data_IF_505912790066
#
_entry.id   IF_505912790066
#
_cell.length_a   1.000
_cell.length_b   1.000
_cell.length_c   1.000
_cell.angle_alpha   90.00
_cell.angle_beta   90.00
_cell.angle_gamma   90.00
#
_symmetry.space_group_name_H-M   'P 1'
#
loop_
_entity.id
_entity.type
_entity.pdbx_description
1 polymer ?
#
# COMPACT_ATOMS: atom_id res chain seq x y z
N UNK A 1 24.08 15.80 -0.96
CA UNK A 1 24.80 15.68 0.22
C UNK A 1 23.62 15.09 1.23
N UNK A 2 22.05 15.61 1.16
CA UNK A 2 21.21 14.74 1.95
C UNK A 2 20.66 13.09 1.85
N UNK A 3 21.10 12.83 0.74
CA UNK A 3 20.82 11.29 0.80
C UNK A 3 21.39 10.66 1.46
N UNK A 4 22.76 10.49 1.14
CA UNK A 4 23.71 9.67 2.40
C UNK A 4 23.31 9.99 3.59
N UNK A 5 23.00 11.32 3.97
CA UNK A 5 23.12 11.79 5.70
C UNK A 5 21.87 10.52 6.23
N UNK A 6 20.73 10.26 5.49
CA UNK A 6 20.03 9.55 6.24
C UNK A 6 20.32 7.81 6.52
N UNK A 7 20.91 7.38 5.63
CA UNK A 7 21.71 5.92 5.84
C UNK A 7 22.92 5.64 6.15
N UNK A 8 23.97 7.18 7.01
CA UNK A 8 25.09 6.81 7.49
C UNK A 8 24.78 7.21 8.89
N UNK A 9 23.79 8.12 8.78
CA UNK A 9 23.37 8.99 10.36
C UNK A 9 22.40 8.34 11.10
N UNK A 10 21.37 8.75 10.22
CA UNK A 10 20.13 8.88 11.10
C UNK A 10 19.28 6.95 11.13
N UNK A 11 19.35 6.41 10.30
CA UNK A 11 19.02 5.08 10.14
C UNK A 11 19.82 4.01 11.08
N UNK A 12 21.36 4.21 11.62
CA UNK A 12 22.30 3.26 12.28
C UNK A 12 21.36 3.93 13.73
N UNK A 13 21.26 5.10 13.95
CA UNK A 13 20.68 5.41 15.19
C UNK A 13 19.17 4.80 15.47
N UNK A 14 18.17 5.12 14.40
CA UNK A 14 16.86 4.69 14.79
C UNK A 14 17.06 3.06 14.79
N UNK A 15 17.79 2.21 14.39
CA UNK A 15 18.14 1.13 14.10
C UNK A 15 18.40 -0.02 15.44
N UNK A 16 19.07 1.12 16.43
CA UNK A 16 19.52 0.68 17.66
C UNK A 16 18.34 0.78 18.62
N UNK A 17 17.67 1.16 18.16
CA UNK A 17 15.98 1.51 19.12
C UNK A 17 14.98 -0.10 18.52
N UNK A 18 13.84 0.03 19.59
CA UNK A 18 12.72 -1.00 19.01
C UNK A 18 12.30 -0.94 17.75
N UNK A 19 11.99 -1.39 16.69
CA UNK A 19 11.29 -1.08 15.69
C UNK A 19 9.81 -0.27 15.67
N UNK A 20 9.41 -0.34 16.85
CA UNK A 20 7.94 0.26 16.83
C UNK A 20 8.43 1.67 17.45
N UNK A 21 8.93 1.65 18.24
CA UNK A 21 9.63 2.99 19.12
C UNK A 21 10.14 3.97 17.95
N UNK A 22 10.80 3.09 17.11
CA UNK A 22 11.74 4.35 16.09
C UNK A 22 10.38 4.47 15.38
N UNK A 23 9.32 3.75 14.75
CA UNK A 23 8.02 4.14 13.89
C UNK A 23 7.36 5.37 14.77
N UNK A 24 7.19 5.06 15.86
CA UNK A 24 6.41 5.81 16.66
C UNK A 24 7.01 7.33 17.31
N UNK A 25 8.48 7.14 16.86
CA UNK A 25 9.03 9.08 17.33
C UNK A 25 9.36 8.88 15.49
N UNK A 26 9.09 8.71 14.24
CA UNK A 26 9.30 9.48 13.49
C UNK A 26 8.13 10.27 13.32
N UNK A 27 6.45 8.97 13.57
CA UNK A 27 5.29 9.88 13.34
C UNK A 27 5.05 10.92 14.66
N UNK A 28 5.53 11.39 15.43
CA UNK A 28 5.82 11.81 16.23
C UNK A 28 6.17 13.10 15.90
N UNK A 29 7.05 13.34 14.88
CA UNK A 29 7.91 14.37 14.72
C UNK A 29 8.04 14.82 13.41
N UNK A 30 6.87 13.68 12.63
CA UNK A 30 7.04 14.20 10.92
C UNK A 30 6.13 15.37 10.47
N UNK A 31 5.15 15.74 11.32
CA UNK A 31 4.06 16.48 11.25
C UNK A 31 4.62 17.72 11.59
N UNK A 32 6.03 18.11 12.17
CA UNK A 32 6.79 19.09 12.24
C UNK A 32 7.08 19.79 10.67
N UNK A 33 7.63 18.79 9.63
CA UNK A 33 7.67 19.04 8.24
C UNK A 33 6.90 19.64 7.48
N UNK A 34 5.47 19.70 8.09
CA UNK A 34 4.22 20.46 8.00
C UNK A 34 4.95 22.66 8.04
N UNK A 35 5.83 22.29 8.99
CA UNK A 35 6.38 23.99 9.13
C UNK A 35 7.87 24.48 8.83
N UNK A 36 8.26 23.19 7.70
CA UNK A 36 9.65 23.39 7.16
C UNK A 36 9.55 24.04 6.03
N UNK A 37 10.49 24.66 5.21
CA UNK A 37 10.69 24.92 4.18
C UNK A 37 11.30 23.38 3.18
N UNK A 38 11.47 22.24 4.17
CA UNK A 38 11.91 21.22 3.46
C UNK A 38 11.07 20.37 2.79
N UNK A 39 11.30 19.95 1.05
CA UNK A 39 10.66 19.41 0.65
C UNK A 39 11.64 17.90 -0.15
N UNK A 40 11.14 16.86 -0.11
CA UNK A 40 12.07 15.78 -0.78
C UNK A 40 11.50 15.52 -2.47
N UNK A 41 11.31 16.25 -3.18
CA UNK A 41 10.63 16.17 -4.35
C UNK A 41 11.41 16.17 -5.89
N UNK A 42 10.97 15.10 -6.55
CA UNK A 42 11.45 15.29 -8.32
C UNK A 42 10.11 15.23 -8.78
N UNK A 43 9.80 16.13 -9.99
CA UNK A 43 8.45 16.41 -10.83
C UNK A 43 9.42 16.45 -12.02
N UNK A 44 8.51 15.58 -12.76
CA UNK A 44 8.78 15.75 -14.63
C UNK A 44 7.67 14.83 -14.95
N UNK A 45 7.10 15.64 -16.13
CA UNK A 45 5.62 15.65 -17.05
C UNK A 45 5.49 13.94 -17.38
N UNK A 46 6.46 13.57 -17.73
CA UNK A 46 6.31 11.86 -18.36
C UNK A 46 6.34 10.71 -16.46
N UNK A 47 6.43 11.95 -15.74
CA UNK A 47 5.54 11.15 -14.28
C UNK A 47 3.85 11.18 -14.03
N UNK A 48 3.63 11.57 -14.99
CA UNK A 48 2.03 11.98 -14.68
C UNK A 48 1.37 11.11 -14.84
N UNK A 49 0.49 10.81 -14.25
CA UNK A 49 -0.63 8.95 -14.47
C UNK A 49 -1.88 9.29 -14.13
N UNK A 50 -2.92 8.14 -14.49
CA UNK A 50 -4.75 8.27 -14.02
C UNK A 50 -4.51 7.22 -13.16
N UNK A 51 -5.30 7.79 -12.17
CA UNK A 51 -5.57 6.33 -11.29
C UNK A 51 -7.17 6.73 -10.92
N UNK A 52 -7.77 5.74 -12.10
CA UNK A 52 -9.76 5.60 -11.52
C UNK A 52 -10.12 7.47 -11.91
N UNK A 53 -9.76 8.28 -12.79
CA UNK A 53 -10.30 9.45 -12.83
C UNK A 53 -9.16 11.03 -12.41
N UNK A 54 -8.77 10.47 -10.83
CA UNK A 54 -7.57 10.97 -10.70
C UNK A 54 -6.26 11.38 -10.97
N UNK A 55 -5.97 12.41 -11.47
CA UNK A 55 -4.79 13.10 -12.21
C UNK A 55 -3.14 13.39 -11.16
N UNK A 56 -2.48 12.22 -11.11
CA UNK A 56 -1.77 12.22 -9.95
C UNK A 56 0.02 12.68 -10.69
N UNK A 57 0.24 13.10 -9.68
CA UNK A 57 1.93 13.88 -10.00
C UNK A 57 2.65 13.14 -11.05
N UNK A 58 2.84 11.61 -9.82
CA UNK A 58 4.05 10.77 -10.25
C UNK A 58 2.73 9.39 -9.71
N UNK A 59 3.38 8.28 -10.14
CA UNK A 59 2.71 6.96 -10.09
C UNK A 59 3.43 6.42 -8.17
N UNK A 60 4.10 6.97 -7.42
CA UNK A 60 4.45 6.66 -6.19
C UNK A 60 3.82 6.85 -5.23
N UNK A 61 3.05 6.23 -4.58
CA UNK A 61 2.06 6.42 -3.44
C UNK A 61 2.92 5.81 -1.77
N UNK A 62 2.35 5.91 -0.72
CA UNK A 62 2.58 5.58 0.83
C UNK A 62 1.63 4.48 0.49
N UNK A 63 1.89 3.56 1.00
CA UNK A 63 0.84 1.94 1.54
C UNK A 63 0.27 2.17 2.77
N UNK A 64 -0.74 1.86 2.50
CA UNK A 64 -1.24 1.54 4.44
C UNK A 64 -0.78 0.96 4.91
N UNK A 65 -1.03 0.92 6.44
CA UNK A 65 0.11 0.36 7.57
C UNK A 65 1.12 1.72 7.92
N UNK A 66 1.62 2.13 6.87
CA UNK A 66 2.89 3.31 7.39
C UNK A 66 1.80 4.36 8.60
N UNK A 67 0.85 5.05 8.14
CA UNK A 67 0.10 6.16 7.96
C UNK A 67 -1.63 5.32 8.84
N UNK A 68 -1.53 4.84 10.22
CA UNK A 68 -2.85 4.02 10.10
C UNK A 68 -3.81 4.95 10.71
N UNK A 69 -3.90 6.21 11.28
CA UNK A 69 -4.50 6.85 11.66
C UNK A 69 -4.95 8.45 11.43
N UNK A 70 -4.15 8.22 9.58
CA UNK A 70 -4.29 10.05 9.29
C UNK A 70 -3.58 10.67 10.04
N UNK A 71 -2.49 10.80 10.70
CA UNK A 71 -1.81 11.62 11.55
C UNK A 71 -1.01 12.12 10.72
N UNK A 72 -0.41 11.86 9.05
CA UNK A 72 0.82 12.41 8.29
C UNK A 72 0.08 12.94 7.21
N UNK A 73 -1.46 12.97 6.87
CA UNK A 73 -2.02 13.52 5.61
C UNK A 73 -1.36 15.14 5.38
N UNK A 74 -0.72 15.61 6.10
CA UNK A 74 -1.09 17.30 5.95
C UNK A 74 0.75 17.24 5.30
N UNK A 75 1.49 15.94 5.51
CA UNK A 75 3.16 16.53 4.87
C UNK A 75 3.38 15.50 4.17
N UNK A 76 2.71 14.47 3.48
CA UNK A 76 2.94 13.61 2.64
C UNK A 76 3.44 13.59 1.41
N UNK A 77 3.27 15.32 1.03
CA UNK A 77 3.28 15.44 -0.55
C UNK A 77 4.61 16.09 -0.18
N UNK A 78 5.46 16.78 0.96
CA UNK A 78 6.82 17.00 0.99
C UNK A 78 7.45 15.82 1.06
N UNK A 79 7.45 14.81 1.11
CA UNK A 79 8.18 13.52 0.68
C UNK A 79 7.93 13.38 -0.40
N UNK A 80 7.36 13.73 -1.55
CA UNK A 80 7.16 13.65 -2.73
C UNK A 80 6.49 12.57 -3.14
N UNK A 81 5.36 12.17 -2.52
CA UNK A 81 4.33 11.50 -3.01
C UNK A 81 3.76 11.77 -4.11
N UNK A 82 3.07 10.51 -5.08
CA UNK A 82 1.83 11.49 -6.12
C UNK A 82 0.69 11.09 -5.16
N UNK A 83 0.33 10.16 -4.45
CA UNK A 83 -0.71 9.94 -3.60
C UNK A 83 -0.46 9.11 -2.29
N UNK A 84 -1.56 9.10 -1.64
CA UNK A 84 -1.34 8.00 0.04
C UNK A 84 -2.27 7.38 0.18
N UNK A 85 -2.24 5.83 0.99
CA UNK A 85 -3.24 5.47 1.52
C UNK A 85 -3.29 4.81 2.77
N UNK A 86 -3.96 5.43 3.90
CA UNK A 86 -4.09 5.51 5.23
C UNK A 86 -4.76 4.15 5.92
N UNK A 87 -4.74 4.10 6.60
CA UNK A 87 -4.95 2.61 7.38
C UNK A 87 -4.06 1.41 7.54
N UNK A 88 -4.49 -0.06 7.60
CA UNK A 88 -6.23 -0.39 7.89
C UNK A 88 -6.61 0.46 9.15
N UNK A 89 -7.66 0.82 8.52
CA UNK A 89 -9.08 1.42 9.63
C UNK A 89 -9.93 0.09 10.11
N UNK A 90 -10.20 -0.30 11.15
CA UNK A 90 -10.88 -1.04 11.31
C UNK A 90 -11.86 -0.42 12.42
N UNK A 91 -13.51 -1.09 12.49
CA UNK A 91 -14.58 -0.54 13.25
C UNK A 91 -14.58 0.21 14.75
N UNK A 92 -13.82 -1.29 15.01
CA UNK A 92 -13.32 -0.45 16.98
C UNK A 92 -11.95 -0.28 16.73
N UNK A 93 -11.34 0.24 17.92
CA UNK A 93 -10.36 0.80 18.29
C UNK A 93 -9.68 -0.94 19.19
N UNK A 94 -8.62 -1.09 18.56
CA UNK A 94 -7.62 -2.34 18.79
C UNK A 94 -6.17 -1.53 19.58
N UNK A 95 -5.58 -2.56 20.40
CA UNK A 95 -4.69 -2.26 20.60
C UNK A 95 -3.56 -3.06 19.63
N UNK A 96 -4.04 -4.19 19.28
CA UNK A 96 -3.48 -4.94 18.28
C UNK A 96 -2.76 -6.16 19.06
N UNK A 97 -2.50 -6.97 18.42
CA UNK A 97 -0.97 -8.11 18.99
C UNK A 97 -0.53 -7.77 19.93
N UNK A 98 0.22 -9.02 20.88
CA UNK A 98 1.20 -8.54 22.28
C UNK A 98 2.47 -8.28 21.20
N UNK A 99 3.47 -6.93 22.26
CA UNK A 99 4.69 -6.82 21.95
C UNK A 99 6.03 -7.78 22.36
N UNK A 100 6.77 -8.12 21.36
CA UNK A 100 7.52 -7.53 19.83
C UNK A 100 6.35 -7.82 19.27
N UNK A 101 6.32 -7.16 18.06
CA UNK A 101 5.83 -7.68 16.93
C UNK A 101 5.64 -6.91 15.71
N UNK A 102 7.22 -6.45 15.51
CA UNK A 102 7.56 -5.49 14.35
C UNK A 102 8.99 -6.20 14.57
N UNK A 103 9.78 -6.34 13.54
CA UNK A 103 10.83 -6.83 13.37
C UNK A 103 11.84 -6.79 12.42
N UNK A 104 12.99 -5.88 12.10
CA UNK A 104 13.80 -5.74 10.90
C UNK A 104 14.93 -6.68 10.51
N UNK A 105 14.65 -7.00 9.52
CA UNK A 105 15.87 -7.77 8.81
C UNK A 105 16.74 -7.41 7.81
N UNK A 106 18.06 -6.89 8.39
CA UNK A 106 18.49 -5.60 7.61
C UNK A 106 19.48 -6.31 6.54
N UNK A 107 19.66 -7.85 6.11
CA UNK A 107 20.54 -8.44 5.51
C UNK A 107 19.32 -8.25 3.81
N UNK A 108 18.34 -8.28 4.25
CA UNK A 108 17.57 -8.75 3.27
C UNK A 108 16.53 -7.29 2.91
N UNK A 109 16.80 -5.98 3.57
CA UNK A 109 15.70 -5.14 3.42
C UNK A 109 14.84 -5.36 3.48
N UNK A 110 14.45 -6.05 4.46
CA UNK A 110 12.48 -6.59 4.75
C UNK A 110 12.26 -6.42 6.64
N UNK A 111 11.44 -6.50 6.69
CA UNK A 111 10.54 -6.37 7.89
C UNK A 111 9.45 -7.34 7.85
N UNK A 112 9.74 -8.33 9.18
CA UNK A 112 8.49 -8.71 9.65
C UNK A 112 7.44 -8.35 11.02
N UNK A 113 5.83 -8.03 10.63
CA UNK A 113 5.23 -7.71 11.76
C UNK A 113 4.48 -8.84 11.56
N UNK A 114 3.64 -8.67 13.07
CA UNK A 114 2.10 -8.88 13.32
C UNK A 114 0.97 -8.27 14.30
N UNK A 115 1.10 -7.00 13.88
CA UNK A 115 0.64 -5.27 14.30
C UNK A 115 -0.55 -5.97 14.77
N UNK A 116 -1.47 -6.76 14.07
CA UNK A 116 -2.64 -6.86 14.33
C UNK A 116 -3.57 -6.24 14.52
N UNK A 117 -3.46 -5.18 13.17
CA UNK A 117 -4.27 -4.33 13.01
C UNK A 117 -4.67 -3.18 14.09
N UNK A 118 -3.58 -3.11 15.00
CA UNK A 118 -4.32 -1.58 15.85
C UNK A 118 -3.85 -0.35 15.17
N UNK A 119 -4.79 0.37 16.01
CA UNK A 119 -5.38 1.70 15.82
C UNK A 119 -6.69 1.95 16.20
N UNK A 120 -7.07 3.57 15.91
CA UNK A 120 -8.14 4.16 16.69
C UNK A 120 -9.15 3.94 16.63
N UNK A 121 -9.80 3.10 15.78
CA UNK A 121 -11.08 3.03 15.27
C UNK A 121 -11.61 4.08 14.12
N UNK A 122 -12.45 3.72 13.62
CA UNK A 122 -13.09 4.32 12.13
C UNK A 122 -14.07 5.37 12.60
N UNK A 123 -14.22 5.93 13.90
CA UNK A 123 -15.08 7.18 14.26
C UNK A 123 -14.30 7.74 14.35
N UNK A 124 -12.87 8.18 15.34
CA UNK A 124 -11.88 8.52 15.34
C UNK A 124 -10.77 9.28 14.44
N UNK A 125 -10.85 8.24 13.52
CA UNK A 125 -10.30 8.77 12.32
C UNK A 125 -11.31 9.22 11.46
N UNK A 126 -12.62 9.03 11.59
CA UNK A 126 -13.54 9.78 10.35
C UNK A 126 -13.42 11.37 11.18
N UNK A 127 -13.78 11.33 12.32
CA UNK A 127 -13.54 12.85 13.00
C UNK A 127 -12.42 13.47 12.91
N UNK A 128 -11.27 12.84 12.60
CA UNK A 128 -9.83 13.39 12.71
C UNK A 128 -9.74 14.03 10.94
N UNK A 129 -10.10 13.19 10.06
CA UNK A 129 -10.39 13.29 8.95
C UNK A 129 -11.14 14.30 8.03
N UNK A 130 -12.41 14.47 8.56
CA UNK A 130 -13.07 15.80 8.42
C UNK A 130 -12.29 16.51 8.52
N UNK A 131 -11.50 16.59 9.79
CA UNK A 131 -10.76 18.17 9.89
C UNK A 131 -9.52 18.41 9.32
N UNK A 132 -9.39 17.49 8.35
CA UNK A 132 -8.09 17.33 7.59
C UNK A 132 -8.06 18.14 6.74
N UNK A 133 -7.19 18.87 6.35
CA UNK A 133 -6.43 19.41 5.03
C UNK A 133 -5.72 18.58 3.92
N UNK A 134 -6.17 17.65 3.44
CA UNK A 134 -5.02 16.41 2.50
C UNK A 134 -4.44 17.07 1.70
N UNK A 135 -2.89 17.17 1.50
CA UNK A 135 -1.89 17.49 1.18
C UNK A 135 -2.30 16.89 -0.45
N UNK A 136 -2.18 15.51 -0.52
CA UNK A 136 -2.24 14.43 -1.75
C UNK A 136 -3.48 13.94 -1.91
N UNK A 137 -4.19 13.50 -3.20
CA UNK A 137 -5.20 12.42 -3.21
C UNK A 137 -4.77 11.47 -2.09
N UNK A 138 -5.64 10.94 -1.10
CA UNK A 138 -5.85 10.15 -0.31
C UNK A 138 -6.58 9.11 -0.44
N UNK A 139 -6.62 7.93 -0.04
CA UNK A 139 -7.92 6.64 0.04
C UNK A 139 -7.23 6.35 1.26
N UNK A 140 -8.37 5.34 1.22
CA UNK A 140 -8.42 4.64 3.08
C UNK A 140 -8.45 3.42 2.95
N UNK A 141 -7.85 2.73 3.79
CA UNK A 141 -7.57 0.73 3.54
C UNK A 141 -8.60 0.53 4.65
N UNK A 142 -9.51 -0.41 4.38
CA UNK A 142 -10.37 -0.70 5.84
C UNK A 142 -10.22 -2.20 5.71
N UNK A 143 -10.30 -2.88 7.02
CA UNK A 143 -9.99 -4.07 7.53
C UNK A 143 -11.05 -4.27 8.50
N UNK A 144 -11.22 -5.66 8.67
CA UNK A 144 -11.90 -6.34 9.35
C UNK A 144 -11.12 -6.20 11.27
N UNK A 145 -12.02 -5.50 12.42
CA UNK A 145 -11.64 -5.72 13.56
C UNK A 145 -10.90 -6.47 13.33
N UNK A 146 -9.81 -7.28 14.23
CA UNK A 146 -8.91 -8.02 14.67
C UNK A 146 -9.48 -8.73 16.51
N UNK A 147 -10.74 -8.52 16.35
CA UNK A 147 -11.02 -9.34 17.59
C UNK A 147 -11.82 -10.77 17.60
N UNK A 148 -11.97 -12.12 18.54
CA UNK A 148 -11.89 -13.43 18.09
C UNK A 148 -13.31 -13.28 17.74
N UNK A 149 -14.22 -12.80 18.53
CA UNK A 149 -15.87 -12.72 18.29
C UNK A 149 -16.58 -12.39 17.10
N UNK A 150 -15.14 -11.45 16.02
CA UNK A 150 -15.86 -10.68 14.80
C UNK A 150 -15.31 -11.86 14.04
N UNK A 151 -16.74 -12.50 13.14
CA UNK A 151 -16.50 -13.78 12.42
C UNK A 151 -17.76 -13.58 11.61
N UNK A 152 -17.79 -13.97 10.77
CA UNK A 152 -18.61 -14.60 10.07
C UNK A 152 -19.68 -13.19 9.62
N UNK A 153 -20.94 -13.44 9.52
CA UNK A 153 -21.72 -12.00 9.71
C UNK A 153 -21.44 -11.32 10.45
N UNK A 154 -21.24 -11.00 11.50
CA UNK A 154 -20.60 -10.23 12.30
C UNK A 154 -19.21 -9.26 11.26
N UNK A 155 -18.77 -10.20 11.08
CA UNK A 155 -17.42 -9.67 10.23
C UNK A 155 -18.15 -8.68 8.86
N UNK A 156 -18.64 -9.12 8.15
CA UNK A 156 -19.50 -8.14 7.42
C UNK A 156 -19.56 -6.89 7.85
N UNK A 157 -20.92 -7.13 9.04
CA UNK A 157 -21.32 -6.06 9.75
C UNK A 157 -20.06 -4.98 10.00
N UNK A 158 -19.07 -5.57 10.58
CA UNK A 158 -18.14 -4.66 10.70
C UNK A 158 -17.52 -3.89 9.58
N UNK A 159 -17.07 -4.72 8.57
CA UNK A 159 -16.60 -3.78 7.88
C UNK A 159 -17.36 -2.77 7.00
N UNK A 160 -18.75 -2.93 7.13
CA UNK A 160 -19.55 -2.02 6.70
C UNK A 160 -19.79 -0.74 7.22
N UNK A 161 -20.11 -1.37 8.66
CA UNK A 161 -19.75 -0.14 9.51
C UNK A 161 -18.82 0.97 9.52
N UNK A 162 -17.32 0.75 9.05
CA UNK A 162 -16.18 1.26 8.96
C UNK A 162 -16.68 2.05 7.32
N UNK A 163 -17.05 1.02 6.60
CA UNK A 163 -17.37 2.42 4.93
C UNK A 163 -17.95 3.01 5.20
N UNK A 164 -19.20 2.71 6.15
CA UNK A 164 -20.32 3.53 6.93
C UNK A 164 -19.76 5.57 7.59
N UNK A 165 -18.89 5.10 7.80
CA UNK A 165 -18.04 6.30 8.61
C UNK A 165 -17.45 7.31 7.85
N UNK A 166 -16.53 6.22 6.92
CA UNK A 166 -15.79 7.01 5.94
C UNK A 166 -16.15 7.30 4.76
N UNK A 167 -17.21 7.12 3.93
CA UNK A 167 -18.05 7.06 2.94
C UNK A 167 -17.92 8.70 2.37
N UNK A 168 -18.28 9.74 3.31
CA UNK A 168 -18.77 11.07 3.05
C UNK A 168 -17.30 11.61 3.49
N UNK A 169 -16.33 11.37 3.33
CA UNK A 169 -15.06 11.93 3.78
C UNK A 169 -14.56 12.02 2.29
N UNK A 170 -13.99 13.44 2.18
CA UNK A 170 -12.89 13.75 1.02
C UNK A 170 -11.98 12.77 -0.07
N UNK A 171 -12.38 11.60 -0.19
CA UNK A 171 -11.37 10.71 0.21
C UNK A 171 -11.16 10.00 -1.55
N UNK A 172 -9.70 9.75 -2.36
CA UNK A 172 -9.81 8.95 -3.61
C UNK A 172 -9.98 8.04 -4.04
N UNK A 173 -10.16 7.40 -3.13
CA UNK A 173 -10.39 5.60 -2.91
C UNK A 173 -10.80 5.07 -1.53
N UNK A 174 -11.52 4.27 -1.65
CA UNK A 174 -11.07 3.19 -0.81
C UNK A 174 -10.80 1.67 -1.15
N UNK A 175 -10.08 1.29 -0.11
CA UNK A 175 -9.35 -0.15 -0.56
C UNK A 175 -10.11 -1.14 0.97
N UNK A 176 -10.56 -2.11 0.18
CA UNK A 176 -10.51 -3.24 1.24
C UNK A 176 -9.54 -4.03 1.60
N UNK A 177 -8.89 -4.43 2.34
CA UNK A 177 -8.04 -5.19 2.63
C UNK A 177 -8.86 -6.93 2.84
N UNK A 178 -8.65 -7.40 1.46
CA UNK A 178 -9.22 -8.59 1.33
C UNK A 178 -7.57 -9.82 2.35
N UNK A 179 -6.82 -9.70 2.67
CA UNK A 179 -5.92 -10.31 2.44
C UNK A 179 -4.72 -10.30 4.23
N UNK A 180 -5.51 -10.17 5.08
CA UNK A 180 -4.47 -9.56 6.22
C UNK A 180 -3.99 -11.09 7.14
N UNK A 181 -2.74 -11.31 6.67
CA UNK A 181 -2.04 -12.67 7.67
C UNK A 181 -2.03 -13.04 8.60
N UNK A 182 -1.82 -11.29 9.65
CA UNK A 182 -1.99 -11.14 10.95
C UNK A 182 -3.55 -11.10 11.59
N UNK A 183 -4.27 -11.76 10.96
CA UNK A 183 -5.69 -11.77 11.84
C UNK A 183 -6.15 -13.22 12.31
N UNK A 184 -6.88 -13.36 13.06
CA UNK A 184 -7.53 -14.43 13.20
C UNK A 184 -9.20 -14.84 12.28
N UNK A 185 -8.54 -15.37 11.16
CA UNK A 185 -9.18 -15.34 9.76
C UNK A 185 -9.27 -14.37 9.15
N UNK A 186 -8.64 -14.59 7.66
CA UNK A 186 -9.09 -13.05 6.85
C UNK A 186 -10.55 -13.02 6.40
N UNK A 187 -10.97 -12.42 6.46
CA UNK A 187 -12.68 -12.34 6.11
C UNK A 187 -12.80 -12.61 4.64
N UNK A 188 -11.69 -12.80 3.97
CA UNK A 188 -12.14 -13.02 2.71
C UNK A 188 -11.58 -14.30 1.64
N UNK A 189 -11.74 -15.29 2.61
CA UNK A 189 -11.24 -16.84 2.12
C UNK A 189 -12.27 -17.39 1.74
N UNK A 190 -13.42 -16.82 1.88
CA UNK A 190 -14.79 -17.64 1.30
C UNK A 190 -15.38 -16.46 0.44
N UNK A 191 -15.70 -17.23 -0.81
CA UNK A 191 -16.24 -16.64 -2.19
C UNK A 191 -17.36 -15.04 -1.51
N UNK A 192 -18.12 -15.91 -1.02
CA UNK A 192 -19.27 -15.56 -0.89
C UNK A 192 -19.37 -14.28 0.08
N UNK A 193 -18.96 -14.23 1.06
CA UNK A 193 -18.22 -13.17 1.70
C UNK A 193 -17.91 -11.96 1.37
N UNK A 194 -16.88 -12.11 0.31
CA UNK A 194 -16.46 -11.01 -0.66
C UNK A 194 -17.60 -10.65 -1.13
N UNK A 195 -18.23 -11.71 -2.01
CA UNK A 195 -19.54 -11.03 -2.72
C UNK A 195 -20.39 -10.10 -2.17
N UNK A 196 -20.93 -10.62 -0.65
CA UNK A 196 -21.61 -9.82 -0.35
C UNK A 196 -21.24 -8.77 0.50
N UNK A 197 -20.13 -8.57 1.15
CA UNK A 197 -19.31 -7.45 1.55
C UNK A 197 -19.17 -6.10 -0.12
N UNK A 198 -19.17 -6.51 -1.08
CA UNK A 198 -19.18 -6.03 -2.32
C UNK A 198 -19.99 -5.09 -3.17
N UNK A 199 -21.22 -6.01 -2.79
CA UNK A 199 -22.69 -5.87 -3.38
C UNK A 199 -23.42 -4.66 -2.29
N UNK A 200 -23.11 -5.22 -0.98
CA UNK A 200 -23.64 -4.13 -0.06
C UNK A 200 -22.97 -2.76 -0.07
N UNK A 201 -21.48 -2.79 -0.25
CA UNK A 201 -20.62 -1.56 -0.70
C UNK A 201 -20.87 -0.92 -1.43
N UNK A 202 -21.21 -1.26 -2.67
CA UNK A 202 -22.12 -0.58 -3.39
C UNK A 202 -23.21 -0.12 -3.37
N UNK A 203 -23.95 -0.70 -2.79
CA UNK A 203 -25.18 0.48 -2.56
C UNK A 203 -25.04 1.28 -1.75
N UNK A 204 -24.48 1.08 -0.89
CA UNK A 204 -24.00 2.45 -0.04
C UNK A 204 -23.18 3.44 -0.43
N UNK A 205 -22.55 3.00 -1.19
CA UNK A 205 -21.21 4.35 -2.26
C UNK A 205 -22.29 4.89 -2.79
N UNK A 206 -22.94 5.79 -2.75
CA UNK A 206 -23.59 6.66 -3.02
C UNK A 206 -23.14 7.84 -4.09
N UNK A 207 -21.77 7.96 -3.76
CA UNK A 207 -20.69 9.26 -3.71
C UNK A 207 -19.88 8.46 -4.89
N UNK A 208 -19.97 7.38 -5.23
CA UNK A 208 -19.40 6.91 -6.46
C UNK A 208 -17.84 6.90 -6.46
N UNK A 209 -17.12 6.40 -4.97
CA UNK A 209 -15.82 6.39 -4.37
C UNK A 209 -15.44 5.14 -5.32
N UNK A 210 -14.21 5.30 -5.83
CA UNK A 210 -13.23 3.94 -6.87
C UNK A 210 -13.14 3.21 -5.17
N UNK A 211 -13.50 2.04 -5.84
CA UNK A 211 -13.01 0.83 -4.74
C UNK A 211 -12.11 0.18 -5.04
N UNK A 212 -11.06 0.01 -4.48
CA UNK A 212 -10.07 -1.40 -4.59
C UNK A 212 -9.90 -2.30 -4.04
N UNK A 213 -9.73 -3.27 -4.44
CA UNK A 213 -10.08 -4.90 -3.30
C UNK A 213 -8.17 -5.23 -3.19
N UNK A 214 -7.43 -5.40 -2.02
CA UNK A 214 -6.10 -5.34 -1.60
C UNK A 214 -5.69 -7.04 -1.43
N UNK A 215 -4.98 -7.33 -2.54
CA UNK A 215 -4.57 -9.16 -2.46
C UNK A 215 -3.10 -9.33 -2.09
N UNK A 216 -3.56 -10.69 -1.60
CA UNK A 216 -2.26 -10.78 -0.88
C UNK A 216 -1.44 -11.69 -2.37
N UNK A 217 0.21 -11.41 -2.04
CA UNK A 217 1.25 -12.32 -2.76
C UNK A 217 1.30 -13.71 -2.59
N UNK A 218 0.42 -13.99 -1.53
CA UNK A 218 0.16 -15.70 -1.57
C UNK A 218 -0.78 -16.10 -1.74
N UNK A 219 -2.20 -15.35 -2.22
CA UNK A 219 -3.09 -16.02 -2.40
C UNK A 219 -3.38 -16.68 -4.14
N UNK A 220 -4.00 -18.39 -3.80
CA UNK A 220 -4.03 -19.33 -4.69
C UNK A 220 -4.80 -18.57 -6.29
N UNK A 221 -4.30 -19.11 -7.35
CA UNK A 221 -4.75 -18.83 -8.64
C UNK A 221 -6.62 -18.83 -8.44
N UNK A 222 -7.45 -19.93 -7.87
CA UNK A 222 -8.94 -19.93 -7.58
C UNK A 222 -8.92 -18.81 -7.07
N UNK A 223 -8.42 -18.10 -5.88
CA UNK A 223 -8.80 -16.77 -5.15
C UNK A 223 -8.33 -15.68 -6.04
N UNK A 224 -7.64 -16.10 -6.48
CA UNK A 224 -7.12 -14.50 -7.35
C UNK A 224 -8.31 -14.27 -8.83
N UNK A 225 -8.81 -15.53 -9.07
CA UNK A 225 -9.75 -15.16 -10.10
C UNK A 225 -11.54 -14.70 -9.33
N UNK A 226 -11.49 -15.42 -8.21
CA UNK A 226 -12.60 -15.08 -7.21
C UNK A 226 -12.86 -14.18 -7.39
N UNK A 227 -11.48 -12.99 -6.90
CA UNK A 227 -11.41 -11.98 -6.25
C UNK A 227 -11.62 -11.16 -7.40
N UNK A 228 -11.06 -11.26 -8.93
CA UNK A 228 -11.08 -10.32 -10.21
C UNK A 228 -12.60 -10.67 -10.66
N UNK A 229 -13.07 -11.96 -10.81
CA UNK A 229 -14.88 -12.03 -11.21
C UNK A 229 -16.10 -11.04 -10.25
N UNK A 230 -15.63 -11.25 -9.11
CA UNK A 230 -16.54 -10.46 -7.98
C UNK A 230 -16.49 -8.68 -8.36
N UNK A 231 -15.15 -8.75 -8.29
CA UNK A 231 -14.58 -6.66 -8.59
C UNK A 231 -15.06 -6.61 -9.68
N UNK A 232 -15.37 -7.79 -11.20
CA UNK A 232 -16.22 -6.93 -12.62
C UNK A 232 -17.32 -7.13 -12.15
N UNK A 233 -17.90 -8.31 -11.52
CA UNK A 233 -19.42 -8.08 -11.40
C UNK A 233 -20.37 -6.71 -10.40
N UNK A 234 -19.40 -6.30 -9.71
CA UNK A 234 -19.71 -5.20 -8.64
C UNK A 234 -19.44 -3.32 -8.95
N UNK A 235 -18.47 -3.77 -10.30
CA UNK A 235 -17.96 -2.98 -11.02
C UNK A 235 -16.91 -2.28 -9.91
N UNK A 236 -15.74 -3.05 -9.28
CA UNK A 236 -14.79 -2.59 -8.83
C UNK A 236 -13.63 -1.31 -9.40
N UNK A 237 -13.53 -0.38 -8.90
CA UNK A 237 -12.42 0.50 -10.00
C UNK A 237 -10.92 -0.44 -10.00
N UNK A 238 -10.51 -1.77 -9.10
CA UNK A 238 -9.78 -2.37 -9.43
C UNK A 238 -8.91 -2.96 -8.35
N UNK A 239 -7.40 -3.10 -8.16
CA UNK A 239 -6.84 -4.20 -7.40
C UNK A 239 -5.46 -3.06 -6.81
N UNK A 240 -4.61 -3.71 -5.58
CA UNK A 240 -4.15 -3.38 -4.76
C UNK A 240 -3.21 -5.12 -4.72
N UNK A 241 -2.34 -5.24 -5.85
CA UNK A 241 -1.67 -6.68 -5.63
C UNK A 241 -0.72 -6.36 -5.16
N UNK A 242 -0.47 -6.88 -3.83
CA UNK A 242 0.60 -6.96 -2.52
C UNK A 242 0.04 -6.86 -1.58
N UNK A 243 0.49 -7.40 -0.94
CA UNK A 243 0.80 -7.32 0.66
C UNK A 243 1.83 -7.96 0.95
N UNK A 244 2.25 -8.28 2.51
CA UNK A 244 2.98 -9.35 3.26
C UNK A 244 2.74 -10.89 2.73
N UNK A 245 3.51 -11.30 3.21
CA UNK A 245 3.72 -13.02 2.54
C UNK A 245 4.25 -13.23 3.85
N UNK A 246 3.71 -14.95 4.53
CA UNK A 246 4.20 -15.49 4.87
C UNK A 246 5.19 -16.37 4.92
N UNK A 247 5.78 -16.53 3.33
CA UNK A 247 6.88 -17.27 2.82
C UNK A 247 8.57 -16.31 3.28
N UNK A 248 9.02 -17.58 3.87
CA UNK A 248 10.61 -16.87 4.29
C UNK A 248 11.81 -17.66 3.33
N UNK A 249 11.28 -17.85 2.21
CA UNK A 249 12.42 -18.54 1.25
C UNK A 249 12.96 -17.21 0.57
N UNK A 250 14.34 -17.08 0.36
CA UNK A 250 15.64 -16.87 -0.19
C UNK A 250 16.07 -15.76 0.60
N UNK A 251 15.85 -15.31 1.97
CA UNK A 251 16.56 -14.70 3.08
C UNK A 251 17.58 -14.77 3.55
N UNK A 252 18.89 -14.17 3.15
CA UNK A 252 19.64 -14.36 4.07
C UNK A 252 19.71 -14.14 5.18
N UNK A 253 19.04 -13.33 5.59
CA UNK A 253 19.06 -13.28 7.70
C UNK A 253 18.77 -15.22 8.12
N UNK A 254 20.19 -15.07 9.22
CA UNK A 254 19.91 -16.28 9.56
C UNK A 254 18.76 -16.98 10.35
N UNK A 255 18.71 -18.51 9.75
CA UNK A 255 17.48 -19.38 9.95
C UNK A 255 17.06 -19.45 11.51
N UNK A 256 18.23 -19.45 12.29
CA UNK A 256 17.69 -19.64 13.50
C UNK A 256 17.04 -18.24 14.25
N UNK A 257 17.43 -16.71 13.74
CA UNK A 257 16.87 -15.20 14.28
C UNK A 257 15.65 -15.35 13.52
N UNK A 258 15.42 -16.21 11.92
CA UNK A 258 14.26 -16.35 11.74
C UNK A 258 13.02 -16.77 12.52
N UNK A 259 13.19 -18.12 12.60
CA UNK A 259 13.02 -19.05 13.85
C UNK A 259 12.69 -18.53 14.83
N UNK A 260 13.11 -17.65 15.64
CA UNK A 260 13.21 -16.88 16.99
C UNK A 260 11.82 -16.27 16.78
N UNK A 261 11.74 -15.09 15.79
CA UNK A 261 11.14 -14.23 15.18
C UNK A 261 9.29 -14.93 15.24
N UNK A 262 9.61 -15.82 14.70
CA UNK A 262 7.93 -16.34 14.15
C UNK A 262 7.63 -16.05 13.33
N UNK A 263 5.97 -16.22 13.53
CA UNK A 263 4.57 -15.71 12.91
C UNK A 263 4.79 -14.30 12.26
N UNK A 264 4.36 -13.87 11.36
CA UNK A 264 4.18 -12.90 10.63
C UNK A 264 4.15 -12.49 9.44
N UNK A 265 3.74 -11.56 8.74
CA UNK A 265 4.01 -11.10 6.82
C UNK A 265 5.35 -9.95 6.92
N UNK A 266 6.09 -11.01 6.38
CA UNK A 266 7.26 -10.36 5.88
C UNK A 266 7.03 -9.15 4.48
N UNK A 267 7.71 -8.39 4.65
CA UNK A 267 8.10 -7.40 3.63
C UNK A 267 8.98 -6.97 3.18
N UNK A 268 9.27 -6.06 1.83
CA UNK A 268 10.54 -5.44 1.79
C UNK A 268 11.12 -6.33 0.37
N UNK A 269 12.21 -6.41 0.04
CA UNK A 269 12.49 -6.82 -1.00
C UNK A 269 12.65 -8.12 -1.73
N UNK A 270 12.52 -8.93 -0.11
CA UNK A 270 12.47 -10.34 -0.81
C UNK A 270 10.38 -10.91 -1.07
N UNK A 271 9.74 -9.76 -1.16
CA UNK A 271 8.71 -9.85 -1.60
C UNK A 271 8.31 -9.43 -3.31
N UNK A 272 9.41 -8.65 -3.79
CA UNK A 272 9.18 -8.42 -4.67
C UNK A 272 8.65 -9.36 -6.08
N UNK A 273 9.55 -10.51 -6.39
CA UNK A 273 8.68 -11.41 -7.23
C UNK A 273 7.74 -11.81 -7.34
N UNK A 274 7.14 -12.16 -6.01
CA UNK A 274 6.05 -12.73 -5.89
C UNK A 274 4.65 -11.63 -5.71
N UNK A 275 4.88 -10.36 -5.67
CA UNK A 275 4.26 -8.88 -5.75
C UNK A 275 4.18 -8.76 -7.18
N UNK A 276 5.29 -8.69 -7.70
CA UNK A 276 5.17 -8.75 -9.49
C UNK A 276 4.52 -9.75 -10.26
N UNK A 277 4.74 -11.00 -9.74
CA UNK A 277 3.93 -12.00 -10.57
C UNK A 277 2.43 -11.96 -10.28
N UNK A 278 2.12 -11.51 -8.77
CA UNK A 278 0.74 -11.12 -8.77
C UNK A 278 -0.19 -10.50 -9.30
N UNK A 279 0.79 -9.05 -9.63
CA UNK A 279 0.59 -8.06 -10.83
C UNK A 279 0.35 -8.37 -12.08
N UNK A 280 1.48 -8.86 -12.50
CA UNK A 280 1.27 -9.65 -13.88
C UNK A 280 -0.28 -10.71 -14.07
N UNK A 281 -0.52 -11.41 -13.22
CA UNK A 281 -1.44 -11.99 -13.36
C UNK A 281 -2.78 -11.94 -13.59
N UNK A 282 -3.11 -10.37 -12.66
CA UNK A 282 -4.26 -9.60 -12.43
C UNK A 282 -4.40 -8.90 -13.55
N UNK A 283 -2.99 -8.15 -14.27
CA UNK A 283 -3.31 -7.47 -15.24
C UNK A 283 -3.55 -8.38 -16.75
N UNK A 284 -3.74 -9.91 -16.84
CA UNK A 284 -4.16 -10.35 -17.61
C UNK A 284 -5.72 -11.22 -17.34
N UNK A 285 -6.39 -10.96 -16.27
CA UNK A 285 -7.60 -11.44 -15.86
C UNK A 285 -8.87 -10.07 -15.71
N UNK A 286 -8.23 -8.96 -15.11
CA UNK A 286 -9.15 -7.59 -15.58
C UNK A 286 -9.60 -7.20 -16.49
N UNK A 287 -10.96 -6.54 -16.40
CA UNK A 287 -11.36 -5.50 -17.50
C UNK A 287 -10.13 -4.45 -17.96
N UNK A 288 -10.26 -3.95 -18.82
CA UNK A 288 -9.69 -2.34 -19.43
C UNK A 288 -9.93 -1.30 -18.61
N UNK A 289 -11.38 -1.22 -18.18
CA UNK A 289 -11.26 -0.08 -17.08
C UNK A 289 -11.06 -0.39 -15.76
N UNK A 290 -10.49 -1.60 -15.50
CA UNK A 290 -9.45 -1.75 -14.03
C UNK A 290 -8.85 -1.52 -13.57
N UNK A 291 -7.94 -0.71 -12.93
CA UNK A 291 -7.05 -0.32 -12.52
C UNK A 291 -5.91 -1.59 -11.50
N UNK A 292 -4.63 -1.22 -11.76
CA UNK A 292 -3.85 -1.81 -10.53
C UNK A 292 -2.62 -0.97 -9.72
N UNK A 293 -2.96 -0.79 -8.70
CA UNK A 293 -2.01 -0.15 -7.80
C UNK A 293 -1.19 -1.31 -7.41
N UNK A 294 0.37 -1.12 -7.39
CA UNK A 294 1.54 -2.70 -7.33
C UNK A 294 1.49 -2.27 -5.45
N UNK A 295 2.34 -2.99 -4.82
CA UNK A 295 2.63 -2.77 -3.82
C UNK A 295 3.62 -3.95 -3.66
N UNK A 296 4.57 -4.01 -3.16
CA UNK A 296 5.91 -5.26 -1.98
C UNK A 296 6.85 -5.31 -2.97
N UNK A 297 8.18 -4.90 -2.34
CA UNK A 297 9.27 -4.51 -3.09
C UNK A 297 10.09 -3.96 -3.84
N UNK A 298 9.34 -2.62 -3.75
CA UNK A 298 10.02 -1.68 -4.44
C UNK A 298 10.64 -0.77 -3.84
N UNK A 299 11.93 -0.36 -4.28
CA UNK A 299 12.85 0.45 -3.70
C UNK A 299 13.55 1.06 -4.86
N UNK A 300 13.80 1.31 -5.88
CA UNK A 300 14.23 1.87 -6.77
C UNK A 300 13.43 2.43 -8.38
N UNK A 301 14.07 3.02 -8.79
CA UNK A 301 13.10 3.44 -10.58
C UNK A 301 13.06 2.43 -10.99
N UNK A 302 13.90 1.03 -10.87
CA UNK A 302 14.05 0.08 -12.21
C UNK A 302 12.64 -0.91 -11.89
N UNK A 303 12.52 -1.06 -10.51
CA UNK A 303 11.65 -1.72 -9.50
C UNK A 303 10.24 -1.20 -10.14
N UNK A 304 9.73 0.62 -9.55
CA UNK A 304 8.90 0.64 -10.11
C UNK A 304 8.89 0.44 -11.70
N UNK A 305 9.52 0.77 -12.47
CA UNK A 305 9.25 0.97 -13.97
C UNK A 305 8.66 -0.70 -14.31
N UNK A 306 9.02 -2.01 -13.73
CA UNK A 306 9.14 -3.32 -13.98
C UNK A 306 7.45 -3.63 -13.57
N UNK A 307 6.97 -2.67 -12.20
CA UNK A 307 5.67 -2.84 -12.17
C UNK A 307 4.63 -2.24 -12.94
N UNK A 308 4.78 -0.99 -13.24
CA UNK A 308 4.21 -0.17 -14.49
C UNK A 308 4.14 -0.83 -15.89
N UNK A 309 5.67 -1.53 -16.13
CA UNK A 309 5.54 -2.51 -17.36
C UNK A 309 4.44 -4.34 -17.19
N UNK A 310 4.43 -4.21 -15.45
CA UNK A 310 3.13 -5.17 -15.62
C UNK A 310 1.69 -4.89 -15.55
N UNK A 311 1.59 -3.82 -15.94
CA UNK A 311 0.18 -3.30 -16.14
C UNK A 311 -0.38 -2.47 -14.77
N UNK A 312 0.84 -1.94 -14.23
CA UNK A 312 0.53 -1.29 -12.62
C UNK A 312 0.28 0.00 -13.02
N UNK A 313 -0.94 1.16 -12.65
CA UNK A 313 -1.08 1.89 -13.27
C UNK A 313 -0.60 3.06 -11.83
N UNK A 314 -0.19 2.60 -10.62
CA UNK A 314 0.46 3.56 -9.51
C UNK A 314 1.12 2.06 -8.83
N UNK A 315 2.00 2.20 -7.75
CA UNK A 315 2.91 2.15 -6.94
C UNK A 315 2.77 2.55 -5.38
N UNK A 316 2.91 1.73 -4.38
CA UNK A 316 3.04 1.92 -3.22
C UNK A 316 4.19 1.28 -2.61
N UNK A 317 4.65 2.31 -1.64
CA UNK A 317 5.93 1.72 -0.87
C UNK A 317 5.82 2.04 0.20
N UNK A 318 6.29 1.29 1.09
CA UNK A 318 6.49 1.13 2.88
C UNK A 318 7.85 0.91 3.31
N UNK A 319 8.55 -0.43 3.12
CA UNK A 319 9.50 -1.25 3.90
C UNK A 319 10.86 -0.28 3.26
N UNK A 320 10.72 -0.06 2.12
CA UNK A 320 11.90 0.73 1.28
C UNK A 320 11.84 2.34 2.61
N UNK A 321 11.27 2.80 2.20
CA UNK A 321 10.91 4.16 3.52
C UNK A 321 12.23 3.94 4.58
N UNK A 322 11.47 2.70 5.63
CA UNK A 322 12.68 2.27 6.80
C UNK A 322 14.03 2.15 6.19
N UNK A 323 14.27 1.76 5.32
CA UNK A 323 15.98 1.71 4.58
C UNK A 323 16.45 2.75 3.95
N UNK A 324 15.51 3.50 3.42
CA UNK A 324 16.18 4.41 2.50
C UNK A 324 16.18 6.32 2.64
N UNK A 325 15.19 6.08 3.70
CA UNK A 325 14.70 7.31 4.41
C UNK A 325 13.44 8.52 3.37
N UNK A 326 13.63 9.72 3.65
CA UNK A 326 12.78 10.47 3.09
C UNK A 326 12.81 10.86 1.76
N UNK A 327 14.00 10.91 1.30
CA UNK A 327 14.06 11.30 -0.26
C UNK A 327 14.05 10.01 -1.09
N UNK A 328 13.48 8.82 -0.85
CA UNK A 328 13.66 7.69 -1.19
C UNK A 328 12.77 7.98 -2.72
N UNK A 329 11.95 8.77 -2.16
CA UNK A 329 10.46 8.81 -3.47
C UNK A 329 10.75 9.84 -4.07
N UNK A 330 11.95 10.85 -4.08
CA UNK A 330 12.32 11.60 -5.16
C UNK A 330 13.61 10.63 -6.20
N UNK A 331 14.22 10.00 -5.42
CA UNK A 331 15.04 9.07 -6.44
C UNK A 331 14.29 8.00 -7.18
N UNK A 332 13.46 7.56 -6.45
CA UNK A 332 12.97 6.59 -7.32
C UNK A 332 12.03 7.14 -8.77
N UNK A 333 11.31 8.68 -8.46
CA UNK A 333 10.96 9.23 -9.46
C UNK A 333 12.01 9.96 -10.76
N UNK A 334 12.82 10.48 -10.44
CA UNK A 334 14.17 10.57 -11.24
C UNK A 334 14.74 9.49 -11.78
N UNK A 335 14.44 8.23 -11.63
CA UNK A 335 15.46 6.98 -11.73
C UNK A 335 14.49 6.58 -12.61
N UNK A 336 12.90 6.73 -12.35
CA UNK A 336 11.76 6.36 -13.41
C UNK A 336 11.57 7.20 -14.49
N UNK A 337 11.58 8.75 -14.29
CA UNK A 337 11.16 9.45 -15.34
C UNK A 337 12.64 9.17 -16.40
N UNK A 338 14.33 8.78 -16.39
CA UNK A 338 14.79 8.55 -17.31
C UNK A 338 14.25 7.26 -18.03
N UNK A 339 14.16 6.13 -17.45
CA UNK A 339 13.71 4.98 -17.75
C UNK A 339 12.39 4.96 -18.93
N UNK A 340 11.21 5.53 -18.21
CA UNK A 340 10.19 5.79 -19.22
C UNK A 340 10.98 6.83 -20.87
N UNK A 341 11.44 7.75 -20.39
CA UNK A 341 11.65 8.42 -21.61
C UNK A 341 12.97 7.79 -22.25
N UNK A 342 13.57 6.74 -22.16
CA UNK A 342 14.43 5.86 -23.17
C UNK A 342 13.36 4.61 -23.89
N UNK A 343 12.14 4.39 -23.00
CA UNK A 343 11.13 3.72 -23.51
C UNK A 343 10.54 4.26 -24.79
N UNK A 344 10.18 5.36 -24.33
CA UNK A 344 9.50 6.24 -25.73
C UNK A 344 10.19 6.24 -26.87
N UNK A 345 11.77 6.56 -26.59
CA UNK A 345 12.83 6.46 -27.62
C UNK A 345 13.16 5.53 -28.48
N UNK A 346 12.92 4.16 -27.40
CA UNK A 346 12.85 3.08 -28.57
C UNK A 346 11.23 2.43 -29.52
N UNK A 347 10.29 2.97 -28.47
CA UNK A 347 8.82 2.73 -29.31
C UNK A 347 9.00 3.81 -30.85
N UNK A 348 9.16 5.15 -30.81
CA UNK A 348 9.00 6.32 -31.80
C UNK A 348 9.58 5.13 -33.24
N UNK A 349 10.77 4.42 -33.23
CA UNK A 349 11.08 4.27 -35.09
C UNK A 349 10.49 3.06 -35.45
N UNK A 350 9.76 2.18 -33.74
CA UNK A 350 9.04 0.92 -34.97
C UNK A 350 7.72 1.57 -35.54
N UNK A 351 6.83 2.75 -34.86
CA UNK A 351 5.81 2.98 -35.30
C UNK A 351 6.05 3.65 -37.04
N UNK A 352 6.80 4.06 -36.87
CA UNK A 352 7.12 4.93 -38.45
C UNK A 352 7.72 3.96 -39.58
N UNK A 353 8.00 2.45 -38.86
CA UNK A 353 8.63 1.66 -40.42
C UNK A 353 7.27 1.05 -40.25
N UNK A 354 6.50 0.94 -39.40
CA UNK A 354 4.96 0.04 -40.29
C UNK A 354 3.99 0.74 -40.98
N UNK A 355 4.15 2.27 -40.79
CA UNK A 355 3.10 3.29 -41.20
C UNK A 355 3.72 3.21 -42.65
N UNK A 356 5.13 3.18 -43.08
CA UNK A 356 5.84 2.82 -44.55
C UNK A 356 5.83 1.91 -45.58
N UNK A 357 4.91 0.75 -44.99
CA UNK A 357 4.82 -0.81 -45.62
C UNK A 357 2.91 -0.67 -45.50
#
# INVERSE_FOLDING_TARGET
MIEGMYEKLVRPALFKMDPEQAHNLVHKFAPLLAYSPIRFQFTAANLQTNLSGLVLKNPVGLAAGFDKNGNLVKVLDRLGFGFAEIGSVCAEATSGNPRPRLFRLPSDNAVINRLGLNGDGAEAVAQRLAKAKFALPTGLNIAKTNLPDIQGDKAVEDVLKTFDQIKSLPLAYVAFNASCPNTHEGILNERQQLNDIMAEVQKKNVAGLPIFIKMSPDSTEQLITDIVEISQVHGMAGFICGNTTLSRDGLNTDSARVAQIGMGGLSGQPLKSKALNLCRRVAQLKLPTQQIIACGGIATGRDAFEFLRAGAAALQLYTALVYHGPTLVARINQELSVLLQQELVRTEPQLISENSS
#
